data_IF_874980489542
#
_entry.id   IF_874980489542
#
_cell.length_a   1.000
_cell.length_b   1.000
_cell.length_c   1.000
_cell.angle_alpha   90.00
_cell.angle_beta   90.00
_cell.angle_gamma   90.00
#
_symmetry.space_group_name_H-M   'P 1'
#
loop_
_entity.id
_entity.type
_entity.pdbx_description
1 polymer ?
#
# COMPACT_ATOMS: atom_id res chain seq x y z
N UNK A 1 1.03 25.40 -17.50
CA UNK A 1 -0.11 26.92 -16.58
C UNK A 1 -0.28 25.51 -15.51
N UNK A 2 0.75 25.50 -14.01
CA UNK A 2 -0.77 24.77 -13.36
C UNK A 2 -1.75 25.87 -12.78
N UNK A 3 -2.88 25.65 -13.17
CA UNK A 3 -4.19 26.09 -12.87
C UNK A 3 -4.06 26.32 -11.37
N UNK A 4 -3.84 27.65 -10.74
CA UNK A 4 -4.38 27.67 -9.41
C UNK A 4 -5.05 27.59 -8.60
N UNK A 5 -6.30 27.48 -9.45
CA UNK A 5 -7.79 27.03 -9.21
C UNK A 5 -8.35 25.52 -8.96
N UNK A 6 -7.15 24.67 -9.59
CA UNK A 6 -7.32 23.28 -8.64
C UNK A 6 -7.27 22.96 -7.32
N UNK A 7 -8.49 22.28 -6.88
CA UNK A 7 -8.54 21.74 -5.55
C UNK A 7 -8.18 20.44 -5.42
N UNK A 8 -6.48 20.68 -4.75
CA UNK A 8 -5.96 19.20 -4.16
C UNK A 8 -6.26 18.74 -2.69
N UNK A 9 -6.53 17.44 -2.70
CA UNK A 9 -6.69 17.17 -1.28
C UNK A 9 -5.10 16.06 -1.34
N UNK A 10 -4.91 15.58 -0.26
CA UNK A 10 -3.74 14.49 0.46
C UNK A 10 -4.30 13.33 1.06
N UNK A 11 -3.86 12.13 0.88
CA UNK A 11 -4.33 10.93 1.50
C UNK A 11 -3.19 10.51 1.57
N UNK A 12 -1.94 10.56 2.71
CA UNK A 12 -0.77 9.92 3.22
C UNK A 12 -1.69 8.46 3.59
N UNK A 13 -0.81 7.81 2.84
CA UNK A 13 -0.85 6.23 2.86
C UNK A 13 0.18 5.10 4.04
N UNK A 14 -0.20 5.05 4.86
CA UNK A 14 0.39 3.86 5.65
C UNK A 14 -0.03 2.85 5.18
N UNK A 15 1.34 1.69 5.51
CA UNK A 15 1.23 -0.10 5.00
C UNK A 15 0.09 -0.54 5.95
N UNK A 16 0.16 -0.06 7.48
CA UNK A 16 -0.92 -0.65 8.20
C UNK A 16 -0.34 -1.63 9.54
N UNK A 17 -0.74 -2.13 10.36
CA UNK A 17 0.07 -2.51 11.58
C UNK A 17 -1.23 -3.05 12.40
N UNK A 18 -1.24 -4.21 13.20
CA UNK A 18 -2.04 -4.57 14.52
C UNK A 18 -1.43 -3.42 15.60
N UNK A 19 -0.49 -3.01 15.74
CA UNK A 19 0.37 -1.75 16.88
C UNK A 19 -0.16 -0.47 16.26
N UNK A 20 -0.50 0.42 17.60
CA UNK A 20 -0.81 1.86 17.35
C UNK A 20 0.20 2.60 16.93
N UNK A 21 1.13 1.79 16.85
CA UNK A 21 2.50 2.56 16.66
C UNK A 21 3.16 3.54 15.48
N UNK A 22 2.72 2.59 14.04
CA UNK A 22 2.37 3.01 12.34
C UNK A 22 1.38 3.93 12.74
N UNK A 23 0.17 4.25 13.30
CA UNK A 23 -0.56 4.90 12.99
C UNK A 23 -0.60 6.30 13.59
N UNK A 24 0.24 6.19 15.14
CA UNK A 24 0.60 7.66 15.69
C UNK A 24 1.58 8.28 14.82
N UNK A 25 2.66 7.35 13.96
CA UNK A 25 3.50 8.22 13.30
C UNK A 25 2.70 8.79 12.24
N UNK A 26 1.27 8.17 11.55
CA UNK A 26 1.03 8.75 10.08
C UNK A 26 -0.02 10.02 10.72
N UNK A 27 -0.20 10.18 11.85
CA UNK A 27 -1.37 10.80 12.05
C UNK A 27 -0.60 11.96 12.45
N UNK A 28 0.89 11.82 12.67
CA UNK A 28 1.76 13.18 13.31
C UNK A 28 2.42 14.11 12.20
N UNK A 29 2.73 13.06 10.80
CA UNK A 29 2.32 13.63 9.95
C UNK A 29 1.56 14.44 9.00
N UNK A 30 0.05 13.94 9.52
CA UNK A 30 -0.92 14.86 8.84
C UNK A 30 -1.06 16.18 9.67
N UNK A 31 -0.81 15.97 11.07
CA UNK A 31 -1.03 17.33 11.81
C UNK A 31 0.09 18.60 11.14
N UNK A 32 1.56 18.07 10.99
CA UNK A 32 2.26 18.65 10.68
C UNK A 32 2.03 19.26 9.06
N UNK A 33 1.32 18.69 8.27
CA UNK A 33 1.01 18.99 7.06
C UNK A 33 -0.13 19.73 7.18
N UNK A 34 -1.48 19.79 8.15
CA UNK A 34 -2.24 20.03 7.84
C UNK A 34 -1.95 22.10 8.93
N UNK A 35 -1.22 21.78 9.97
CA UNK A 35 -0.48 23.04 10.50
C UNK A 35 0.35 23.96 9.23
N UNK A 36 1.07 23.60 8.53
CA UNK A 36 2.40 24.62 7.13
C UNK A 36 1.02 24.66 5.99
N UNK A 37 0.00 23.96 5.48
CA UNK A 37 -0.81 24.23 4.75
C UNK A 37 -2.40 23.81 5.37
N UNK A 38 -2.71 25.05 6.13
CA UNK A 38 -4.17 24.68 6.52
C UNK A 38 -5.34 24.99 5.35
N UNK A 39 -5.07 25.10 4.22
CA UNK A 39 -5.98 24.95 3.41
C UNK A 39 -6.40 24.18 2.30
N UNK A 40 -5.58 22.57 2.81
CA UNK A 40 -5.18 21.45 2.02
C UNK A 40 -5.91 20.53 2.86
N UNK A 41 -6.82 19.80 2.18
CA UNK A 41 -7.28 18.93 2.76
C UNK A 41 -6.56 17.60 2.78
N UNK A 42 -6.23 17.32 4.07
CA UNK A 42 -5.12 16.25 4.20
C UNK A 42 -5.78 15.07 5.00
N UNK A 43 -5.79 13.93 4.51
CA UNK A 43 -6.04 12.59 5.81
C UNK A 43 -5.45 11.69 5.42
N UNK A 44 -5.37 10.60 6.46
CA UNK A 44 -4.72 9.24 6.44
C UNK A 44 -5.24 7.76 6.10
N UNK A 45 -4.87 7.27 5.54
CA UNK A 45 -5.96 5.84 5.46
C UNK A 45 -4.53 4.79 5.48
N UNK A 46 -4.68 3.50 5.28
CA UNK A 46 -4.47 2.02 5.62
C UNK A 46 -4.42 1.45 4.31
N UNK A 47 -3.22 0.56 3.79
CA UNK A 47 -3.27 -0.01 2.85
C UNK A 47 -4.22 -1.15 3.18
N UNK A 48 -4.10 -2.22 4.29
CA UNK A 48 -4.65 -3.10 4.78
C UNK A 48 -4.56 -3.38 6.43
N UNK A 49 -4.85 -4.36 6.99
CA UNK A 49 -5.02 -4.31 8.49
C UNK A 49 -5.90 -3.26 9.33
N UNK A 50 -5.76 -2.33 9.47
CA UNK A 50 -6.57 -1.00 10.10
C UNK A 50 -7.62 -0.53 9.04
N UNK A 51 -8.34 0.37 9.65
CA UNK A 51 -9.30 1.25 8.94
C UNK A 51 -9.31 2.82 9.14
N UNK A 52 -9.50 3.49 8.70
CA UNK A 52 -9.71 3.42 7.21
C UNK A 52 -8.66 3.16 6.34
N UNK A 53 -9.67 2.01 5.00
CA UNK A 53 -8.75 1.81 3.88
C UNK A 53 -8.82 2.69 2.84
N UNK A 54 -7.92 2.56 1.67
CA UNK A 54 -7.94 3.43 0.43
C UNK A 54 -9.53 4.31 0.04
N UNK A 55 -9.75 3.01 -0.22
CA UNK A 55 -11.31 3.74 -0.91
C UNK A 55 -12.70 4.48 0.48
N UNK A 56 -12.46 4.33 2.10
CA UNK A 56 -12.89 5.12 2.79
C UNK A 56 -12.51 6.38 2.95
N UNK A 57 -11.09 6.57 2.68
CA UNK A 57 -10.47 7.97 3.19
C UNK A 57 -10.79 8.64 1.39
N UNK A 58 -10.45 8.20 0.50
CA UNK A 58 -10.89 8.94 -0.73
C UNK A 58 -12.38 9.33 -0.45
N UNK A 59 -13.26 8.38 -0.14
CA UNK A 59 -14.66 9.15 -0.31
C UNK A 59 -14.96 9.94 0.92
N UNK A 60 -13.98 9.75 2.04
CA UNK A 60 -14.21 10.88 3.05
C UNK A 60 -13.54 12.28 2.38
N UNK A 61 -12.38 12.34 1.94
CA UNK A 61 -11.54 13.30 1.13
C UNK A 61 -12.93 14.15 0.01
N UNK A 62 -13.63 13.07 -0.52
CA UNK A 62 -14.64 13.85 -1.89
C UNK A 62 -15.26 14.44 -1.41
N UNK A 63 -16.25 14.29 -0.26
CA UNK A 63 -17.58 13.98 0.60
C UNK A 63 -17.18 15.35 0.86
N UNK A 64 -16.30 15.32 1.99
CA UNK A 64 -16.39 16.28 2.55
C UNK A 64 -15.37 18.09 2.15
N UNK A 65 -15.43 17.42 0.93
CA UNK A 65 -14.62 18.53 0.07
C UNK A 65 -14.57 18.91 -1.52
N UNK A 66 -14.65 19.47 -2.40
CA UNK A 66 -14.72 19.79 -3.59
C UNK A 66 -13.74 19.39 -4.50
N UNK A 67 -13.24 18.67 -4.54
CA UNK A 67 -12.00 18.18 -4.67
C UNK A 67 -11.62 17.80 -6.60
N UNK A 68 -10.65 18.41 -7.32
CA UNK A 68 -10.19 18.20 -8.67
C UNK A 68 -9.52 17.31 -8.93
N UNK A 69 -8.34 17.06 -7.52
CA UNK A 69 -7.20 15.81 -7.52
C UNK A 69 -7.31 15.58 -5.91
N UNK A 70 -6.55 13.94 -5.94
CA UNK A 70 -6.63 13.96 -5.01
C UNK A 70 -4.87 13.07 -5.18
N UNK A 71 -3.86 13.49 -4.61
CA UNK A 71 -2.85 12.97 -4.56
C UNK A 71 -2.28 12.16 -3.37
N UNK A 72 -2.20 10.62 -3.91
CA UNK A 72 -1.91 9.73 -2.64
C UNK A 72 -0.17 9.17 -2.57
N UNK A 73 -0.16 9.72 -1.73
CA UNK A 73 2.00 9.45 -1.00
C UNK A 73 2.13 7.90 -0.15
N UNK A 74 2.40 7.17 -0.82
CA UNK A 74 3.01 6.44 0.15
C UNK A 74 3.94 6.57 1.22
N UNK A 75 3.57 6.34 2.61
CA UNK A 75 4.31 7.10 3.34
C UNK A 75 5.43 5.58 4.02
N UNK A 76 6.41 4.80 3.27
CA UNK A 76 7.10 3.89 3.34
C UNK A 76 8.20 4.14 2.74
N UNK A 77 9.57 3.67 2.84
CA UNK A 77 10.40 3.53 2.62
C UNK A 77 10.87 3.02 0.92
N UNK A 78 10.54 1.68 0.99
CA UNK A 78 9.78 1.16 -0.51
C UNK A 78 8.62 0.47 -0.65
N UNK A 79 8.67 -0.26 -1.62
CA UNK A 79 7.03 -1.18 -2.51
C UNK A 79 7.79 -2.45 -2.60
N UNK A 80 7.20 -3.43 -1.37
CA UNK A 80 7.02 -5.00 -1.77
C UNK A 80 5.80 -5.04 -2.73
N UNK A 81 6.29 -6.61 -2.60
CA UNK A 81 5.53 -6.89 -4.07
C UNK A 81 4.02 -6.78 -3.87
N UNK A 82 3.55 -6.75 -2.82
CA UNK A 82 1.56 -6.35 -2.99
C UNK A 82 1.74 -5.25 -3.06
N UNK A 83 2.35 -4.13 -2.88
CA UNK A 83 2.05 -2.70 -2.40
C UNK A 83 2.24 -2.55 -3.56
N UNK A 84 3.30 -2.76 -4.86
CA UNK A 84 3.27 -2.49 -6.21
C UNK A 84 2.59 -2.52 -7.20
N UNK A 85 1.62 -3.84 -6.45
CA UNK A 85 0.54 -4.45 -7.53
C UNK A 85 -0.69 -3.47 -7.45
N UNK A 86 -0.74 -3.66 -5.50
CA UNK A 86 -2.35 -3.31 -5.28
C UNK A 86 -2.45 -2.40 -4.90
N UNK A 87 -2.15 -1.67 -4.68
CA UNK A 87 -1.93 0.24 -5.07
C UNK A 87 -3.21 0.89 -5.93
N UNK A 88 -2.02 0.29 -7.31
CA UNK A 88 -2.91 1.04 -8.41
C UNK A 88 -4.24 0.16 -8.91
N UNK A 89 -4.36 -1.01 -8.23
CA UNK A 89 -5.38 -1.49 -8.60
C UNK A 89 -6.96 -1.36 -7.66
N UNK A 90 -6.26 -1.08 -6.33
CA UNK A 90 -7.42 -0.40 -5.20
C UNK A 90 -7.83 1.24 -5.87
N UNK A 91 -6.81 2.04 -6.19
CA UNK A 91 -7.08 3.55 -6.77
C UNK A 91 -7.57 3.58 -8.08
N UNK A 92 -7.48 2.47 -8.91
CA UNK A 92 -8.33 1.75 -10.53
C UNK A 92 -7.48 3.10 -11.31
N UNK A 93 -6.34 2.89 -11.08
CA UNK A 93 -5.26 3.54 -11.96
C UNK A 93 -4.48 2.39 -12.29
N UNK A 94 -3.90 2.56 -14.08
CA UNK A 94 -3.23 1.50 -14.23
C UNK A 94 -1.62 1.25 -13.86
N UNK A 95 -1.43 -0.15 -14.00
CA UNK A 95 0.03 0.06 -13.29
C UNK A 95 0.88 -0.70 -14.56
N UNK A 96 2.07 -0.35 -14.27
CA UNK A 96 3.20 -0.71 -15.28
C UNK A 96 3.64 -1.97 -14.94
N UNK A 97 3.36 -2.95 -13.60
CA UNK A 97 4.05 -3.75 -13.06
C UNK A 97 3.44 -5.26 -13.48
N UNK A 98 4.83 -5.52 -13.93
CA UNK A 98 4.87 -6.73 -14.69
C UNK A 98 4.80 -8.11 -13.82
N UNK A 99 3.77 -9.04 -13.11
CA UNK A 99 4.03 -10.09 -11.72
C UNK A 99 4.89 -10.91 -12.33
N UNK A 100 4.96 -10.94 -13.83
CA UNK A 100 5.57 -12.17 -14.47
C UNK A 100 6.99 -12.30 -14.35
N UNK A 101 7.57 -10.64 -14.63
CA UNK A 101 9.03 -10.91 -14.40
C UNK A 101 9.45 -10.58 -13.19
N UNK A 102 8.76 -10.90 -12.24
CA UNK A 102 9.34 -11.70 -10.82
C UNK A 102 9.46 -12.66 -10.13
N UNK A 103 9.08 -13.67 -11.15
CA UNK A 103 8.90 -14.88 -10.64
C UNK A 103 10.25 -15.55 -11.54
N UNK A 104 10.81 -15.57 -10.62
CA UNK A 104 12.32 -16.03 -10.69
C UNK A 104 12.17 -17.65 -10.94
N UNK A 105 12.14 -18.47 -12.40
CA UNK A 105 12.27 -19.81 -12.48
C UNK A 105 13.23 -20.08 -11.68
N UNK A 106 12.45 -20.93 -10.71
CA UNK A 106 13.48 -21.80 -9.35
C UNK A 106 12.82 -23.28 -10.02
N UNK A 107 13.03 -23.92 -10.93
CA UNK A 107 12.76 -25.11 -11.50
C UNK A 107 14.00 -25.95 -10.92
N UNK A 108 13.63 -26.59 -9.17
CA UNK A 108 14.04 -27.83 -9.23
C UNK A 108 13.48 -28.67 -9.96
N UNK A 109 14.53 -29.53 -10.63
CA UNK A 109 14.75 -30.85 -11.02
C UNK A 109 14.59 -31.24 -10.04
N UNK A 110 14.06 -32.02 -9.90
CA UNK A 110 13.95 -33.76 -9.09
C UNK A 110 13.78 -34.50 -9.73
N UNK A 111 15.04 -35.09 -9.66
CA UNK A 111 15.27 -36.60 -11.11
C UNK A 111 14.73 -37.81 -9.39
N UNK A 112 13.55 -37.97 -9.66
CA UNK A 112 12.98 -39.12 -8.94
C UNK A 112 13.59 -40.86 -10.12
N UNK A 113 14.45 -41.72 -9.22
CA UNK A 113 14.54 -42.37 -9.41
C UNK A 113 13.70 -43.16 -9.07
N UNK A 114 13.10 -44.42 -10.17
CA UNK A 114 11.93 -45.45 -9.34
C UNK A 114 12.48 -45.99 -8.44
N UNK A 115 11.38 -46.42 -7.09
CA UNK A 115 11.23 -47.38 -6.72
C UNK A 115 9.71 -47.23 -6.52
N UNK A 116 9.37 -48.72 -6.90
CA UNK A 116 7.98 -49.16 -7.11
C UNK A 116 8.31 -49.76 -5.04
N UNK A 117 7.37 -49.55 -4.61
CA UNK A 117 6.37 -49.89 -3.58
C UNK A 117 4.77 -49.46 -3.09
N UNK A 118 4.26 -50.37 -3.11
CA UNK A 118 2.57 -50.85 -2.95
C UNK A 118 2.44 -50.56 -1.57
N UNK A 119 2.29 -49.82 -1.71
CA UNK A 119 1.19 -49.45 0.14
C UNK A 119 0.02 -48.93 0.05
N UNK A 120 -1.25 -49.59 -0.27
CA UNK A 120 -2.97 -49.66 0.05
C UNK A 120 -2.73 -48.89 1.61
N UNK A 121 -2.93 -47.35 1.49
CA UNK A 121 -3.64 -46.97 2.33
C UNK A 121 -4.29 -45.80 2.17
N UNK A 122 -6.05 -46.30 2.11
CA UNK A 122 -7.16 -45.21 2.07
C UNK A 122 -6.85 -44.13 3.30
N UNK A 123 -6.84 -42.99 2.56
CA UNK A 123 -7.14 -42.06 3.71
C UNK A 123 -7.45 -40.67 3.06
N UNK A 124 -8.83 -40.67 3.20
CA UNK A 124 -9.52 -39.77 2.92
C UNK A 124 -9.50 -38.58 3.73
N UNK A 125 -8.78 -37.39 3.35
CA UNK A 125 -8.77 -35.71 3.82
C UNK A 125 -8.87 -35.04 2.69
N UNK A 126 -10.87 -34.69 2.14
CA UNK A 126 -11.17 -33.69 1.71
C UNK A 126 -10.95 -32.61 2.79
N UNK A 127 -10.15 -31.40 2.46
CA UNK A 127 -10.32 -29.86 3.26
C UNK A 127 -9.45 -29.36 2.57
N UNK A 128 -9.64 -29.49 0.80
CA UNK A 128 -8.89 -27.45 0.98
C UNK A 128 -9.82 -26.80 0.96
N UNK A 129 -9.58 -25.68 2.73
CA UNK A 129 -10.06 -24.76 2.36
C UNK A 129 -9.29 -23.33 1.68
N UNK A 130 -9.55 -23.54 0.53
CA UNK A 130 -9.16 -22.24 -0.22
C UNK A 130 -9.76 -21.20 0.13
N UNK A 131 -9.27 -20.31 1.11
CA UNK A 131 -9.38 -19.19 2.09
C UNK A 131 -9.36 -17.80 0.35
N UNK A 132 -10.42 -18.37 -0.13
CA UNK A 132 -10.60 -16.94 -0.83
C UNK A 132 -10.59 -15.73 -0.11
N UNK A 133 -9.83 -14.81 -0.17
CA UNK A 133 -10.22 -13.56 0.49
C UNK A 133 -10.61 -12.96 -0.64
N UNK A 134 -11.74 -13.15 -0.45
CA UNK A 134 -12.69 -12.21 -1.12
C UNK A 134 -13.03 -10.62 -0.75
N UNK A 135 -11.78 -9.66 -1.36
CA UNK A 135 -11.61 -8.38 -0.91
C UNK A 135 -12.75 -7.79 -1.65
N UNK A 136 -13.77 -8.16 -1.08
CA UNK A 136 -15.03 -7.18 -1.57
C UNK A 136 -14.38 -5.75 -0.90
N UNK A 137 -13.47 -5.34 -1.39
CA UNK A 137 -13.37 -4.17 -1.13
C UNK A 137 -13.81 -3.43 -2.04
N UNK A 138 -15.04 -2.22 -1.87
CA UNK A 138 -15.66 -0.97 -2.37
C UNK A 138 -14.82 -0.54 -3.49
N UNK A 139 -15.51 -0.37 -4.57
CA UNK A 139 -14.19 0.44 -5.55
C UNK A 139 -14.24 1.90 -4.94
N UNK A 140 -13.23 2.36 -5.42
CA UNK A 140 -13.18 4.03 -5.56
C UNK A 140 -14.12 4.65 -6.49
N UNK A 141 -15.01 5.10 -5.34
CA UNK A 141 -15.78 6.34 -5.98
C UNK A 141 -15.08 8.00 -5.92
N UNK A 142 -14.67 8.41 -7.09
CA UNK A 142 -13.64 9.55 -7.18
C UNK A 142 -13.71 10.36 -8.47
N UNK A 143 -14.67 11.11 -9.31
CA UNK A 143 -14.75 12.06 -9.84
C UNK A 143 -13.58 12.46 -10.94
N UNK A 144 -12.72 12.93 -9.99
CA UNK A 144 -11.55 13.82 -9.91
C UNK A 144 -10.26 12.61 -10.40
N UNK A 145 -8.77 13.27 -10.65
CA UNK A 145 -7.68 12.72 -11.01
C UNK A 145 -7.08 12.41 -9.56
N UNK A 146 -6.70 11.31 -9.77
CA UNK A 146 -6.07 10.51 -8.90
C UNK A 146 -5.09 10.46 -8.85
N UNK A 147 -3.37 10.89 -8.45
CA UNK A 147 -2.09 10.77 -8.59
C UNK A 147 -1.41 10.15 -7.51
N UNK A 148 -1.03 9.53 -8.18
CA UNK A 148 -0.04 7.98 -6.90
C UNK A 148 1.32 8.09 -7.39
N UNK A 149 2.02 9.03 -6.12
CA UNK A 149 3.31 9.17 -6.12
C UNK A 149 4.39 7.64 -5.71
N UNK A 150 5.70 8.26 -5.72
CA UNK A 150 6.13 7.26 -5.77
C UNK A 150 6.55 6.86 -3.94
N UNK A 151 7.00 6.14 -3.31
CA UNK A 151 7.52 5.99 -2.24
C UNK A 151 8.59 6.85 -1.69
N UNK A 152 8.77 6.99 -0.42
CA UNK A 152 9.86 7.35 0.16
C UNK A 152 11.20 7.61 -0.49
N UNK A 153 11.68 6.32 -0.78
CA UNK A 153 12.50 6.12 -1.15
C UNK A 153 14.16 6.62 -1.17
N UNK A 154 15.02 6.70 -1.78
CA UNK A 154 16.14 7.17 -1.66
C UNK A 154 15.78 8.67 -1.81
N UNK A 155 16.52 9.35 -0.25
CA UNK A 155 16.77 10.60 0.14
C UNK A 155 17.03 10.95 1.04
N UNK A 156 18.43 12.03 0.63
CA UNK A 156 19.39 12.33 1.42
C UNK A 156 19.00 12.73 3.36
N UNK A 157 17.50 12.95 3.14
CA UNK A 157 17.05 13.31 4.65
C UNK A 157 16.98 12.28 4.93
N UNK A 158 16.39 11.15 4.79
CA UNK A 158 16.14 9.83 5.21
C UNK A 158 17.17 9.14 5.60
N UNK A 159 18.46 9.37 4.65
CA UNK A 159 20.05 8.89 5.39
C UNK A 159 20.08 9.75 6.33
N UNK A 160 19.90 11.03 6.28
CA UNK A 160 20.53 12.10 8.24
C UNK A 160 19.66 11.64 9.05
N UNK A 161 18.63 10.81 8.85
CA UNK A 161 17.38 10.60 10.58
C UNK A 161 18.33 8.90 10.49
N UNK A 162 18.73 7.87 9.36
CA UNK A 162 19.42 6.85 10.01
C UNK A 162 20.57 6.84 10.48
N UNK A 163 21.49 7.65 10.04
CA UNK A 163 22.83 8.62 10.43
C UNK A 163 22.43 9.12 12.49
N UNK A 164 22.29 9.71 12.58
CA UNK A 164 20.97 10.35 13.71
C UNK A 164 21.31 9.41 14.60
N UNK A 165 20.06 8.28 14.07
CA UNK A 165 19.79 6.64 15.23
C UNK A 165 21.55 6.24 15.43
N UNK A 166 22.30 6.25 14.57
CA UNK A 166 23.67 5.42 14.52
C UNK A 166 23.89 6.56 15.76
N UNK A 167 24.15 7.30 15.44
CA UNK A 167 25.00 8.45 15.88
C UNK A 167 24.46 8.38 17.63
N UNK A 168 22.96 7.80 17.86
CA UNK A 168 22.77 7.58 19.24
C UNK A 168 23.45 6.78 20.17
N UNK A 169 24.06 5.89 19.34
CA UNK A 169 24.79 4.33 20.00
C UNK A 169 26.67 4.56 20.15
N UNK A 170 27.10 5.61 19.31
CA UNK A 170 28.61 5.57 19.30
C UNK A 170 29.18 7.05 20.53
#
# INVERSE_FOLDING_TARGET
>A
MINMSDKTGILLLSHGSRLDDGEEVIKAYKEMYEEEFPDMPVEYGFMEIRKPGIPETIKKLSTENELDRIIVVPVFVAHGLHTKRDIPGLLGIESDFDAESVSGHHHHHHDHDDHDHDHDHGHDHGHHHHHHHDHDEEPVEFDGEIVLTDPLGIDKRMYEIIKDRVSEHL
#
